data_IF_439468230690
#
_entry.id   IF_439468230690
#
_cell.length_a   1.000
_cell.length_b   1.000
_cell.length_c   1.000
_cell.angle_alpha   90.00
_cell.angle_beta   90.00
_cell.angle_gamma   90.00
#
_symmetry.space_group_name_H-M   'P 1'
#
loop_
_entity.id
_entity.type
_entity.pdbx_description
1 polymer ?
#
# COMPACT_ATOMS: atom_id res chain seq x y z
N UNK A 1 -3.70 20.11 -10.42
CA UNK A 1 -4.96 19.53 -9.88
C UNK A 1 -4.51 17.31 -9.68
N UNK A 2 -4.54 17.30 -10.24
CA UNK A 2 -4.23 15.54 -10.66
C UNK A 2 -2.97 14.78 -10.09
N UNK A 3 -2.19 15.67 -9.71
CA UNK A 3 -0.71 15.64 -9.14
C UNK A 3 -0.86 15.58 -7.98
N UNK A 4 -1.81 16.04 -7.24
CA UNK A 4 -1.35 16.73 -5.97
C UNK A 4 -2.35 15.39 -5.58
N UNK A 5 -3.52 14.85 -5.92
CA UNK A 5 -4.01 13.90 -5.57
C UNK A 5 -3.82 12.49 -5.57
N UNK A 6 -2.60 12.70 -6.49
CA UNK A 6 -1.89 11.27 -6.90
C UNK A 6 -0.15 11.44 -5.68
N UNK A 7 0.16 12.41 -5.32
CA UNK A 7 1.23 12.20 -4.18
C UNK A 7 0.41 12.00 -2.91
N UNK A 8 -1.06 12.27 -2.50
CA UNK A 8 -2.13 12.32 -1.23
C UNK A 8 -2.36 10.49 -1.28
N UNK A 9 -2.68 10.40 -2.41
CA UNK A 9 -3.15 8.77 -2.78
C UNK A 9 -2.19 7.99 -2.50
N UNK A 10 -0.37 8.20 -2.99
CA UNK A 10 0.34 7.56 -2.97
C UNK A 10 1.44 7.36 -1.24
N UNK A 11 0.66 8.44 -0.71
CA UNK A 11 1.35 8.24 0.69
C UNK A 11 0.14 7.81 1.75
N UNK A 12 -0.73 8.11 1.30
CA UNK A 12 -1.98 7.30 2.08
C UNK A 12 -2.16 5.75 2.15
N UNK A 13 -1.54 4.91 1.04
CA UNK A 13 -1.11 3.86 0.29
C UNK A 13 0.07 3.23 1.31
N UNK A 14 1.08 4.31 1.12
CA UNK A 14 2.48 3.84 1.43
C UNK A 14 2.49 3.57 3.46
N UNK A 15 1.71 4.67 4.01
CA UNK A 15 0.65 4.94 5.25
C UNK A 15 0.04 3.48 5.73
N UNK A 16 -0.50 3.00 4.84
CA UNK A 16 -1.47 1.78 5.24
C UNK A 16 -0.87 0.55 4.79
N UNK A 17 0.51 0.73 4.15
CA UNK A 17 1.10 -0.25 4.07
C UNK A 17 2.39 -0.84 5.39
N UNK A 18 2.40 0.78 5.82
CA UNK A 18 3.41 0.25 7.12
C UNK A 18 2.68 0.01 8.36
N UNK A 19 1.53 0.39 8.38
CA UNK A 19 0.71 -0.33 9.63
C UNK A 19 0.45 -1.85 9.77
N UNK A 20 0.17 -2.47 8.09
CA UNK A 20 -0.33 -3.75 7.80
C UNK A 20 1.25 -4.51 8.04
N UNK A 21 2.21 -4.05 7.75
CA UNK A 21 3.55 -4.84 8.21
C UNK A 21 4.00 -4.28 9.31
N UNK A 22 3.52 -3.71 10.28
CA UNK A 22 3.80 -3.33 11.94
C UNK A 22 2.93 -4.39 12.65
N UNK A 23 1.57 -4.42 11.85
CA UNK A 23 0.53 -5.91 12.46
C UNK A 23 1.24 -7.48 11.94
N UNK A 24 1.35 -7.54 10.86
CA UNK A 24 2.19 -8.66 10.32
C UNK A 24 3.19 -9.24 11.36
N UNK A 25 4.17 -7.77 11.66
CA UNK A 25 5.70 -8.38 12.56
C UNK A 25 5.08 -8.69 13.86
N UNK A 26 4.04 -8.09 14.47
CA UNK A 26 3.41 -8.20 15.95
C UNK A 26 2.98 -9.48 16.01
N UNK A 27 1.93 -10.25 14.87
CA UNK A 27 1.26 -11.54 15.01
C UNK A 27 2.70 -12.47 14.62
N UNK A 28 3.09 -12.38 13.69
CA UNK A 28 4.45 -13.16 13.92
C UNK A 28 5.33 -13.14 15.24
N UNK A 29 5.57 -12.49 15.96
CA UNK A 29 5.94 -12.20 17.34
C UNK A 29 4.80 -13.02 18.34
N UNK A 30 3.74 -12.68 18.34
CA UNK A 30 2.75 -13.17 19.03
C UNK A 30 2.51 -14.87 18.46
N UNK A 31 3.20 -15.41 17.74
CA UNK A 31 2.46 -16.44 17.07
C UNK A 31 0.67 -16.85 16.49
N UNK A 32 0.24 -15.49 16.43
CA UNK A 32 -1.10 -15.57 15.63
C UNK A 32 -0.80 -15.43 14.42
N UNK A 33 -1.22 -16.89 13.50
CA UNK A 33 -0.91 -17.39 12.03
C UNK A 33 -2.19 -16.50 11.55
N UNK A 34 -3.57 -16.14 12.29
CA UNK A 34 -4.81 -15.59 11.67
C UNK A 34 -4.72 -14.66 11.21
N UNK A 35 -4.06 -14.12 12.56
CA UNK A 35 -3.84 -12.14 12.47
C UNK A 35 -2.41 -12.01 10.96
N UNK A 36 -1.46 -12.98 11.13
CA UNK A 36 -0.61 -12.91 9.96
C UNK A 36 -0.99 -13.13 8.81
N UNK A 37 -1.96 -14.10 8.04
CA UNK A 37 -2.38 -14.04 6.91
C UNK A 37 -3.94 -13.44 6.56
N UNK A 38 -4.06 -12.36 7.79
CA UNK A 38 -4.40 -11.67 7.66
C UNK A 38 -3.73 -10.10 6.71
N UNK A 39 -2.91 -9.74 7.96
CA UNK A 39 -2.17 -8.73 6.87
C UNK A 39 -1.16 -8.67 5.95
N UNK A 40 -1.16 -10.23 5.91
CA UNK A 40 -0.40 -10.88 4.56
C UNK A 40 -1.15 -10.93 3.13
N UNK A 41 -2.95 -10.67 3.36
CA UNK A 41 -3.75 -10.34 2.16
C UNK A 41 -3.73 -8.78 2.03
N UNK A 42 -3.82 -8.16 3.51
CA UNK A 42 -3.90 -6.44 3.45
C UNK A 42 -2.66 -6.41 2.50
N UNK A 43 -1.80 -6.24 2.40
CA UNK A 43 -0.22 -6.42 1.85
C UNK A 43 -0.61 -6.56 0.33
N UNK A 44 -1.07 -7.44 0.21
CA UNK A 44 -0.93 -8.18 -0.83
C UNK A 44 -1.71 -6.91 -2.05
N UNK A 45 -3.15 -6.78 -1.17
CA UNK A 45 -4.26 -5.84 -2.09
C UNK A 45 -3.32 -4.66 -2.39
N UNK A 46 -2.72 -3.68 -0.93
CA UNK A 46 -2.55 -2.42 -0.98
C UNK A 46 -1.21 -2.38 -2.08
N UNK A 47 -0.44 -3.09 -2.15
CA UNK A 47 0.81 -3.17 -2.92
C UNK A 47 -0.07 -3.62 -4.69
N UNK A 48 -1.12 -4.18 -4.47
CA UNK A 48 -1.33 -4.20 -6.30
C UNK A 48 -2.22 -3.09 -6.70
N UNK A 49 -2.88 -2.68 -5.56
CA UNK A 49 -3.91 -1.16 -6.25
C UNK A 49 -2.44 -0.20 -6.26
N UNK A 50 -1.19 0.07 -5.12
CA UNK A 50 -0.16 0.74 -5.26
C UNK A 50 0.75 0.84 -7.09
N UNK A 51 0.81 -0.42 -7.21
CA UNK A 51 1.03 -0.95 -8.38
C UNK A 51 0.34 -0.75 -9.85
N UNK A 52 -0.92 -1.05 -9.35
CA UNK A 52 -2.13 -0.02 -10.22
C UNK A 52 -2.58 1.30 -10.65
N UNK A 53 -2.08 1.68 -9.71
CA UNK A 53 -2.28 3.47 -9.74
C UNK A 53 -0.76 3.78 -10.47
N UNK A 54 0.52 3.47 -9.81
CA UNK A 54 2.06 4.03 -10.49
C UNK A 54 2.05 3.06 -12.43
N UNK A 55 1.19 2.51 -12.36
CA UNK A 55 0.89 1.82 -13.86
C UNK A 55 -0.12 2.27 -14.61
N UNK A 56 -1.37 3.03 -14.20
CA UNK A 56 -2.00 3.16 -14.89
C UNK A 56 -2.71 4.30 -14.97
N UNK A 57 -2.24 5.28 -14.13
CA UNK A 57 -3.00 6.76 -13.49
C UNK A 57 -1.17 7.55 -13.89
N UNK A 58 -0.67 7.39 -12.81
CA UNK A 58 1.01 8.28 -12.99
C UNK A 58 1.87 8.09 -14.05
N UNK A 59 1.50 6.76 -14.83
CA UNK A 59 2.27 6.63 -15.82
C UNK A 59 1.41 7.44 -17.25
N UNK A 60 0.29 7.02 -17.34
CA UNK A 60 -0.47 8.01 -18.16
C UNK A 60 -0.19 9.34 -17.85
N UNK A 61 -0.50 9.88 -16.81
CA UNK A 61 -0.58 11.32 -16.75
C UNK A 61 1.23 11.76 -16.78
N UNK A 62 2.35 11.44 -17.51
CA UNK A 62 3.80 12.08 -17.80
C UNK A 62 3.55 13.28 -17.92
N UNK A 63 3.52 14.35 -17.41
CA UNK A 63 4.15 15.35 -17.19
C UNK A 63 4.86 15.79 -15.84
N UNK A 64 5.83 14.88 -16.22
CA UNK A 64 7.36 15.17 -15.38
C UNK A 64 7.67 16.96 -15.56
N UNK A 65 7.77 17.35 -14.30
CA UNK A 65 8.45 18.59 -13.79
C UNK A 65 9.39 18.53 -12.96
#
# INVERSE_FOLDING_TARGET
MAHIFSVEIHEFLGHKIRLAEKGKNKAVKGNDEKVRRYFEGQLLELNTMRRYLSEKIDLKNRKYY
#
